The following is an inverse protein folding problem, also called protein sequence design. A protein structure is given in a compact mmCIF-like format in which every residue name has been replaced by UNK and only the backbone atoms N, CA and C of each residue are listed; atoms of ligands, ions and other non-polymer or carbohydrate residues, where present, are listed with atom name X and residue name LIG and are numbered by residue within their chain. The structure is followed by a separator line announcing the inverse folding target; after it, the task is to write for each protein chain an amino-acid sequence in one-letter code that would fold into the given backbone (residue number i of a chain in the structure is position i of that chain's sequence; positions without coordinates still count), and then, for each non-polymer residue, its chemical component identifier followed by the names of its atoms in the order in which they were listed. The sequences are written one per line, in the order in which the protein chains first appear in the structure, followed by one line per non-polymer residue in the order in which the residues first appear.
data_IF_787074539634
#
_entry.id   IF_787074539634
#
_cell.length_a   1.000
_cell.length_b   1.000
_cell.length_c   1.000
_cell.angle_alpha   90.00
_cell.angle_beta   90.00
_cell.angle_gamma   90.00
#
_symmetry.space_group_name_H-M   'P 1'
#
loop_
_entity.id
_entity.type
_entity.pdbx_description
1 polymer ?
#
# COMPACT_ATOMS: atom_id res chain seq x y z
N UNK A 1 8.23 4.79 -15.51
CA UNK A 1 8.43 6.44 -15.56
C UNK A 1 7.13 6.74 -15.45
N UNK A 2 7.25 8.00 -14.58
CA UNK A 2 6.49 8.98 -14.12
C UNK A 2 6.48 9.52 -14.88
N UNK A 3 5.22 10.57 -15.51
CA UNK A 3 4.75 11.98 -15.80
C UNK A 3 4.48 12.67 -15.59
N UNK A 4 4.71 13.97 -14.92
CA UNK A 4 3.73 14.94 -14.32
C UNK A 4 3.87 16.17 -14.65
N UNK A 5 2.96 17.19 -14.60
CA UNK A 5 3.52 18.34 -15.07
C UNK A 5 2.72 19.27 -13.66
N UNK A 6 3.78 20.31 -13.45
CA UNK A 6 4.25 20.95 -12.91
C UNK A 6 3.65 22.63 -12.94
N UNK A 7 2.43 23.33 -12.83
CA UNK A 7 2.69 25.08 -13.01
C UNK A 7 3.94 25.82 -12.28
N UNK A 8 4.58 26.40 -13.24
CA UNK A 8 5.70 27.12 -12.12
C UNK A 8 5.13 29.14 -13.13
N UNK A 9 5.41 29.89 -12.28
CA UNK A 9 5.41 31.51 -12.87
C UNK A 9 7.05 31.29 -13.41
N UNK A 10 6.90 31.63 -14.63
CA UNK A 10 8.39 31.80 -15.81
C UNK A 10 8.77 33.43 -14.46
N UNK A 11 9.97 33.97 -15.33
CA UNK A 11 10.58 35.42 -14.71
C UNK A 11 9.71 36.19 -15.18
N UNK A 12 8.80 36.72 -15.88
CA UNK A 12 8.36 37.04 -16.48
C UNK A 12 6.77 37.28 -15.92
N UNK A 13 6.48 36.81 -15.05
CA UNK A 13 4.90 36.10 -14.38
C UNK A 13 4.14 35.06 -15.21
N UNK A 14 4.14 34.49 -15.84
CA UNK A 14 3.57 34.04 -16.69
C UNK A 14 4.00 32.83 -16.56
N UNK A 15 2.52 31.76 -16.18
CA UNK A 15 2.38 30.33 -16.03
C UNK A 15 2.72 29.52 -16.97
N UNK A 16 3.84 28.14 -16.85
CA UNK A 16 4.41 27.89 -17.94
C UNK A 16 4.37 26.14 -17.04
N UNK A 17 3.69 25.53 -18.16
CA UNK A 17 3.70 24.05 -17.66
C UNK A 17 4.83 23.14 -17.91
N UNK A 18 5.66 22.99 -16.63
CA UNK A 18 6.97 22.08 -16.85
C UNK A 18 6.28 20.69 -17.06
N UNK A 19 6.36 19.84 -17.61
CA UNK A 19 6.92 18.31 -18.12
C UNK A 19 8.43 17.77 -16.81
N UNK A 20 7.97 16.83 -15.95
CA UNK A 20 8.51 16.62 -15.03
C UNK A 20 8.39 15.06 -15.28
N UNK A 21 10.16 14.25 -15.60
CA UNK A 21 9.96 13.10 -15.59
C UNK A 21 10.43 12.33 -14.52
N UNK A 22 10.21 11.50 -13.52
CA UNK A 22 10.65 10.83 -12.69
C UNK A 22 10.59 9.43 -12.56
N UNK A 23 11.77 8.52 -12.11
CA UNK A 23 11.82 6.73 -11.90
C UNK A 23 11.38 6.31 -10.71
N UNK A 24 11.21 5.16 -10.78
CA UNK A 24 11.55 4.26 -9.56
C UNK A 24 12.44 4.53 -8.49
N UNK A 25 13.36 4.58 -9.04
CA UNK A 25 14.48 4.87 -8.15
C UNK A 25 14.64 6.68 -7.58
N UNK A 26 14.16 7.34 -8.07
CA UNK A 26 13.62 8.70 -8.10
C UNK A 26 13.03 8.81 -6.56
N UNK A 27 11.68 8.08 -6.45
CA UNK A 27 10.77 7.54 -5.47
C UNK A 27 11.69 7.21 -4.17
N UNK A 28 12.14 5.75 -4.85
CA UNK A 28 13.07 5.25 -3.27
C UNK A 28 13.90 5.83 -3.08
N UNK A 29 14.80 6.91 -3.19
CA UNK A 29 16.03 7.69 -2.92
C UNK A 29 14.54 9.31 -1.76
N UNK A 30 13.73 9.69 -2.53
CA UNK A 30 13.48 11.26 -2.12
C UNK A 30 12.56 10.64 -1.14
N UNK A 31 11.52 9.43 -0.84
CA UNK A 31 10.83 8.60 -0.06
C UNK A 31 11.68 7.91 0.83
N UNK A 32 12.32 7.66 1.16
CA UNK A 32 13.81 6.43 1.09
C UNK A 32 13.11 5.32 1.77
N UNK A 33 12.50 4.52 0.61
CA UNK A 33 11.96 3.47 0.38
C UNK A 33 13.31 2.10 0.57
N UNK A 34 13.29 1.21 1.18
CA UNK A 34 14.36 0.11 1.01
C UNK A 34 14.06 -0.59 0.29
N UNK A 35 12.87 -0.30 -0.37
CA UNK A 35 12.37 -1.84 -1.19
C UNK A 35 13.55 -2.06 -2.87
N UNK A 36 13.28 -2.84 -3.39
CA UNK A 36 14.31 -3.32 -4.59
C UNK A 36 13.07 -4.07 -5.81
N UNK A 37 13.75 -3.98 -7.20
CA UNK A 37 12.60 -4.42 -8.02
C UNK A 37 12.67 -6.19 -7.35
N UNK A 38 13.45 -6.40 -6.92
CA UNK A 38 13.28 -8.06 -7.20
C UNK A 38 12.42 -8.95 -5.74
N UNK A 39 12.46 -7.62 -5.16
CA UNK A 39 11.44 -8.10 -4.09
C UNK A 39 9.89 -8.09 -4.53
N UNK A 40 9.09 -9.23 -3.37
CA UNK A 40 7.62 -9.52 -4.16
C UNK A 40 7.14 -8.69 -4.17
N UNK A 41 5.88 -8.18 -4.80
CA UNK A 41 4.63 -7.40 -4.76
C UNK A 41 3.32 -8.27 -4.90
N UNK A 42 3.77 -9.19 -4.67
CA UNK A 42 2.62 -10.06 -4.70
C UNK A 42 3.07 -11.99 -3.56
N UNK A 43 2.83 -12.09 -2.55
CA UNK A 43 2.49 -13.38 -1.60
C UNK A 43 1.42 -14.57 -2.47
N UNK A 44 2.36 -15.78 -2.05
CA UNK A 44 1.01 -16.68 -2.24
C UNK A 44 -0.51 -16.87 -1.48
N UNK A 45 -1.35 -16.27 -2.06
CA UNK A 45 -2.53 -16.37 -1.55
C UNK A 45 -2.83 -17.29 -0.20
N UNK A 46 -2.33 -18.68 0.15
CA UNK A 46 -2.53 -19.44 0.54
C UNK A 46 -1.58 -19.05 2.21
N UNK A 47 -0.31 -18.17 1.91
CA UNK A 47 0.59 -17.50 2.69
C UNK A 47 -0.58 -16.75 3.62
N UNK A 48 -1.11 -15.74 2.87
CA UNK A 48 -1.88 -14.25 3.39
C UNK A 48 -3.14 -15.03 4.07
N UNK A 49 -3.97 -15.63 3.55
CA UNK A 49 -5.51 -16.34 4.16
C UNK A 49 -5.03 -17.11 5.33
N UNK A 50 -3.59 -17.82 5.60
CA UNK A 50 -3.15 -18.64 6.50
C UNK A 50 -2.79 -17.74 7.82
N UNK A 51 -1.97 -16.53 7.13
CA UNK A 51 -1.46 -15.61 8.54
C UNK A 51 -2.47 -14.75 8.89
N UNK A 52 -4.07 -14.64 7.84
CA UNK A 52 -5.38 -13.93 8.57
C UNK A 52 -5.69 -14.53 9.50
N UNK A 53 -6.09 -16.04 9.38
CA UNK A 53 -6.23 -17.06 10.43
C UNK A 53 -5.60 -16.91 11.58
N UNK A 54 -4.06 -16.97 11.70
CA UNK A 54 -3.25 -16.60 13.26
C UNK A 54 -3.30 -15.45 13.50
N UNK A 55 -4.20 -14.35 12.85
CA UNK A 55 -4.29 -12.86 13.38
C UNK A 55 -5.78 -12.89 14.02
N UNK A 56 -5.99 -14.24 14.25
CA UNK A 56 -7.56 -14.22 14.69
C UNK A 56 -9.01 -13.82 14.29
N UNK A 57 -8.65 -14.03 12.45
CA UNK A 57 -10.05 -13.87 11.42
C UNK A 57 -10.92 -14.69 12.02
N UNK A 58 -12.11 -13.96 12.17
CA UNK A 58 -13.36 -15.27 12.66
C UNK A 58 -14.58 -15.03 11.20
N UNK A 59 -14.00 -14.03 10.05
CA UNK A 59 -15.11 -13.63 8.63
C UNK A 59 -14.76 -14.90 7.88
N UNK A 60 -15.64 -15.14 6.44
CA UNK A 60 -15.37 -16.28 5.61
C UNK A 60 -14.11 -15.70 4.73
N UNK A 61 -13.19 -16.69 4.73
CA UNK A 61 -12.08 -16.62 4.53
C UNK A 61 -11.55 -16.47 3.01
N UNK A 62 -12.74 -16.89 1.91
CA UNK A 62 -13.17 -17.02 0.72
C UNK A 62 -13.94 -15.36 0.54
N UNK A 63 -14.19 -14.91 1.59
CA UNK A 63 -15.33 -13.84 1.43
C UNK A 63 -14.71 -12.08 1.76
N UNK A 64 -15.75 -10.95 2.19
CA UNK A 64 -15.60 -9.94 2.30
C UNK A 64 -14.29 -10.03 3.57
N UNK A 65 -13.53 -9.19 3.41
CA UNK A 65 -12.07 -8.92 4.10
C UNK A 65 -12.42 -8.16 5.47
N UNK A 66 -13.30 -8.20 6.52
CA UNK A 66 -13.74 -6.96 6.91
C UNK A 66 -12.56 -6.67 8.29
N UNK A 67 -12.01 -5.69 8.57
CA UNK A 67 -10.95 -5.30 9.67
C UNK A 67 -11.62 -5.56 11.25
N UNK A 68 -13.03 -5.30 11.35
CA UNK A 68 -13.83 -5.85 12.68
C UNK A 68 -13.54 -7.39 12.94
N UNK A 69 -13.02 -8.07 12.14
CA UNK A 69 -13.69 -9.38 12.15
C UNK A 69 -11.78 -10.16 13.04
N UNK A 70 -10.87 -9.01 12.85
CA UNK A 70 -9.75 -9.10 13.54
C UNK A 70 -9.62 -9.30 15.02
N UNK A 71 -8.57 -10.28 15.47
CA UNK A 71 -8.94 -9.91 17.02
C UNK A 71 -8.12 -8.59 17.31
N UNK A 72 -8.25 -8.13 18.61
CA UNK A 72 -8.18 -6.61 18.81
C UNK A 72 -6.76 -6.24 18.44
N UNK A 73 -5.78 -6.71 18.74
CA UNK A 73 -4.48 -6.38 18.29
C UNK A 73 -4.33 -6.18 17.07
N UNK A 74 -4.68 -6.84 16.11
CA UNK A 74 -4.25 -6.84 14.48
C UNK A 74 -5.46 -5.72 13.92
N UNK A 75 -6.75 -5.37 14.42
CA UNK A 75 -7.46 -4.66 14.27
C UNK A 75 -7.21 -3.66 14.50
N UNK A 76 -6.84 -3.28 15.05
CA UNK A 76 -5.86 -1.26 14.91
C UNK A 76 -5.28 -1.34 13.60
N UNK A 77 -4.16 -1.96 13.63
CA UNK A 77 -3.15 -2.42 12.83
C UNK A 77 -3.43 -2.09 11.71
N UNK A 78 -4.75 -3.26 10.99
CA UNK A 78 -5.60 -3.20 9.53
C UNK A 78 -6.13 -1.92 9.47
N UNK A 79 -6.60 -1.50 10.94
CA UNK A 79 -7.19 -0.17 9.71
C UNK A 79 -6.47 1.47 9.88
N UNK A 80 -4.79 1.20 10.86
CA UNK A 80 -4.33 1.99 9.87
C UNK A 80 -3.44 1.84 8.80
N UNK A 81 -3.35 0.75 7.71
CA UNK A 81 -3.03 0.54 6.75
C UNK A 81 -4.22 0.95 5.85
N UNK A 82 -5.27 -0.02 6.47
CA UNK A 82 -6.80 0.70 5.34
C UNK A 82 -6.98 2.15 5.43
N UNK A 83 -7.03 2.75 5.99
CA UNK A 83 -7.03 3.97 6.31
C UNK A 83 -5.85 4.73 5.39
N UNK A 84 -4.43 4.33 5.67
CA UNK A 84 -3.48 5.35 5.29
C UNK A 84 -3.37 4.60 3.64
N UNK A 85 -3.85 3.58 3.07
CA UNK A 85 -3.70 2.98 1.68
C UNK A 85 -4.43 2.97 0.57
N UNK A 86 -5.77 2.86 1.45
CA UNK A 86 -6.92 2.52 0.57
C UNK A 86 -7.49 3.87 -0.18
N UNK A 87 -7.37 3.64 -1.99
CA UNK A 87 -7.66 4.82 -2.51
C UNK A 87 -9.11 5.25 -2.72
N UNK A 88 -9.78 4.17 -1.57
CA UNK A 88 -11.37 4.77 -2.31
C UNK A 88 -12.09 5.41 -1.23
N UNK A 89 -12.74 6.63 -1.61
CA UNK A 89 -14.34 7.13 -1.08
C UNK A 89 -14.60 6.97 0.26
N UNK A 90 -14.63 5.52 0.19
CA UNK A 90 -15.28 4.76 0.87
C UNK A 90 -15.38 3.49 1.46
N UNK A 91 -15.81 2.15 2.24
CA UNK A 91 -15.30 1.09 2.43
C UNK A 91 -13.74 1.17 3.27
N UNK A 92 -13.63 2.12 4.13
CA UNK A 92 -12.41 2.13 5.11
C UNK A 92 -12.13 0.20 5.85
N UNK A 93 -13.16 -0.25 5.96
CA UNK A 93 -13.35 -1.49 6.92
C UNK A 93 -13.27 -2.93 5.94
N UNK A 94 -13.00 -2.95 4.53
CA UNK A 94 -12.73 -3.39 4.00
C UNK A 94 -11.41 -3.75 3.20
N UNK A 95 -10.70 -4.49 3.12
CA UNK A 95 -8.83 -5.29 2.86
C UNK A 95 -9.37 -5.33 1.62
N UNK A 96 -8.79 -5.01 0.64
CA UNK A 96 -8.35 -5.49 -0.87
C UNK A 96 -6.99 -6.58 -0.22
N UNK A 97 -6.74 -6.98 -2.25
CA UNK A 97 -5.71 -8.04 -2.35
C UNK A 97 -4.50 -7.47 -2.09
N UNK A 98 -3.82 -6.06 -2.17
CA UNK A 98 -2.55 -5.78 -2.54
C UNK A 98 -2.70 -4.81 -1.03
N UNK A 99 -3.56 -4.61 0.34
CA UNK A 99 -3.28 -4.34 1.16
C UNK A 99 -2.91 -5.45 1.97
N UNK A 100 -3.72 -6.94 1.49
CA UNK A 100 -3.41 -8.02 2.67
C UNK A 100 -1.99 -8.54 1.90
N UNK A 101 -1.61 -8.06 0.97
CA UNK A 101 -0.36 -8.18 1.16
C UNK A 101 1.12 -7.60 1.59
N UNK A 102 0.91 -6.36 1.60
CA UNK A 102 1.22 -5.36 2.80
C UNK A 102 1.22 -6.05 4.21
N UNK A 103 0.10 -5.89 4.46
CA UNK A 103 -0.06 -6.48 6.07
C UNK A 103 0.81 -7.66 6.40
N UNK A 104 0.26 -8.87 5.40
CA UNK A 104 1.49 -9.93 5.51
C UNK A 104 2.54 -9.71 5.48
N UNK A 105 3.52 -9.11 4.52
CA UNK A 105 4.83 -8.30 4.70
C UNK A 105 5.29 -7.61 5.42
N UNK A 106 4.32 -6.96 6.59
CA UNK A 106 4.70 -5.62 7.97
C UNK A 106 4.69 -6.71 9.18
N UNK A 107 3.54 -7.77 9.43
CA UNK A 107 3.28 -8.76 9.92
C UNK A 107 4.64 -10.36 10.10
N UNK A 108 4.93 -10.20 9.06
CA UNK A 108 5.91 -11.58 8.71
C UNK A 108 7.34 -10.97 8.45
N UNK A 109 7.65 -9.70 8.84
CA UNK A 109 9.04 -8.43 8.54
C UNK A 109 9.38 -9.41 7.02
N UNK A 110 9.28 -9.34 6.07
CA UNK A 110 9.22 -9.73 4.99
C UNK A 110 9.32 -8.52 4.12
N UNK A 111 10.68 -8.66 3.49
CA UNK A 111 10.88 -7.29 1.83
C UNK A 111 9.53 -7.70 0.97
N UNK A 112 9.13 -6.47 0.66
CA UNK A 112 8.13 -6.09 -0.20
C UNK A 112 8.14 -4.65 -1.04
N UNK A 113 7.85 -5.08 -2.53
CA UNK A 113 8.17 -4.03 -3.00
C UNK A 113 7.13 -3.21 -3.22
N UNK A 114 7.16 -1.75 -2.64
CA UNK A 114 6.23 -0.79 -2.20
C UNK A 114 5.64 -0.03 -3.95
N UNK A 115 7.35 0.66 -4.10
CA UNK A 115 7.45 1.06 -4.96
C UNK A 115 6.93 1.29 -6.61
#
# INVERSE_FOLDING_TARGET
MIYSVVRKKDENGQYVDLEIKFGVGDLRRVLELGDSDDDPTIFPERLCKGLWCRMGFTGHINGKMIKTMFSHAYKFMIHCVVHALSHRKGAYDETSDYIMNIVTCLVLNRPYNVS
#
